data_IF_297995923090
#
_entry.id   IF_297995923090
#
_cell.length_a   1.000
_cell.length_b   1.000
_cell.length_c   1.000
_cell.angle_alpha   90.00
_cell.angle_beta   90.00
_cell.angle_gamma   90.00
#
_symmetry.space_group_name_H-M   'P 1'
#
loop_
_entity.id
_entity.type
_entity.pdbx_description
1 polymer ?
#
# COMPACT_ATOMS: atom_id res chain seq x y z
N UNK A 1 -29.79 1.12 55.75
CA UNK A 1 -28.80 0.25 56.47
C UNK A 1 -28.00 -1.40 56.15
N UNK A 2 -29.03 -2.17 56.11
CA UNK A 2 -28.52 -3.42 55.35
C UNK A 2 -27.67 -3.35 54.31
N UNK A 3 -28.20 -2.37 53.11
CA UNK A 3 -27.86 -2.57 51.53
C UNK A 3 -26.39 -2.10 51.30
N UNK A 4 -26.41 -0.98 52.40
CA UNK A 4 -25.35 -0.03 52.08
C UNK A 4 -24.18 -1.13 52.92
N UNK A 5 -24.66 -1.95 53.39
CA UNK A 5 -23.38 -3.34 54.27
C UNK A 5 -22.84 -4.16 53.06
N UNK A 6 -23.75 -4.18 52.68
CA UNK A 6 -24.03 -5.42 51.27
C UNK A 6 -22.53 -4.62 49.83
N UNK A 7 -23.01 -3.29 50.05
CA UNK A 7 -22.08 -2.70 48.69
C UNK A 7 -20.65 -2.64 49.03
N UNK A 8 -20.50 -1.85 50.34
CA UNK A 8 -19.36 -2.02 51.10
C UNK A 8 -18.60 -3.37 51.05
N UNK A 9 -19.06 -4.09 51.17
CA UNK A 9 -18.18 -5.58 51.13
C UNK A 9 -18.13 -6.17 49.65
N UNK A 10 -19.02 -5.64 48.82
CA UNK A 10 -18.68 -5.78 47.26
C UNK A 10 -17.29 -5.10 46.91
N UNK A 11 -17.33 -4.18 47.25
CA UNK A 11 -16.24 -2.81 47.05
C UNK A 11 -15.03 -3.10 47.71
N UNK A 12 -14.73 -3.72 49.38
CA UNK A 12 -13.78 -4.30 49.64
C UNK A 12 -13.40 -5.78 48.92
N UNK A 13 -13.67 -6.18 48.43
CA UNK A 13 -13.87 -7.39 46.94
C UNK A 13 -12.67 -7.12 46.15
N UNK A 14 -13.04 -6.27 45.82
CA UNK A 14 -12.53 -5.51 44.17
C UNK A 14 -10.96 -5.00 44.78
N UNK A 15 -10.74 -4.65 45.66
CA UNK A 15 -9.53 -4.22 46.10
C UNK A 15 -8.25 -5.18 46.93
N UNK A 16 -8.61 -6.23 46.68
CA UNK A 16 -6.99 -7.40 47.14
C UNK A 16 -6.87 -7.82 45.84
N UNK A 17 -7.06 -7.61 45.03
CA UNK A 17 -6.52 -8.05 43.25
C UNK A 17 -5.28 -7.84 42.86
N UNK A 18 -4.54 -6.96 43.68
CA UNK A 18 -3.62 -5.89 43.66
C UNK A 18 -2.42 -6.90 44.21
N UNK A 19 -1.89 -7.88 43.33
CA UNK A 19 -0.80 -8.20 43.73
C UNK A 19 0.16 -7.95 43.06
N UNK A 20 0.80 -7.18 44.18
CA UNK A 20 2.21 -6.68 43.61
C UNK A 20 3.72 -7.72 43.45
N UNK A 21 3.53 -7.95 42.11
CA UNK A 21 4.56 -8.48 41.96
C UNK A 21 5.85 -8.59 43.11
N UNK A 22 6.96 -9.59 43.59
CA UNK A 22 7.74 -9.26 44.30
C UNK A 22 8.92 -8.59 43.51
N UNK A 23 9.50 -8.11 45.08
CA UNK A 23 10.34 -7.35 44.04
C UNK A 23 11.69 -7.40 43.57
N UNK A 24 11.62 -7.44 42.30
CA UNK A 24 13.09 -7.50 41.59
C UNK A 24 14.21 -7.50 42.63
N UNK A 25 14.88 -8.43 43.06
CA UNK A 25 15.91 -8.97 44.13
C UNK A 25 17.15 -9.22 43.21
N UNK A 26 17.73 -7.77 42.01
CA UNK A 26 18.71 -7.96 40.90
C UNK A 26 19.57 -7.20 41.89
N UNK A 27 20.33 -7.50 42.17
CA UNK A 27 22.02 -7.14 43.14
C UNK A 27 22.41 -6.22 41.77
N UNK A 28 22.45 -4.96 41.36
CA UNK A 28 23.03 -4.15 40.51
C UNK A 28 24.25 -3.94 40.50
N UNK A 29 25.02 -4.01 41.46
CA UNK A 29 26.48 -4.08 41.87
C UNK A 29 27.30 -5.72 41.42
N UNK A 30 26.32 -6.67 41.05
CA UNK A 30 27.16 -7.91 40.65
C UNK A 30 26.31 -7.97 39.21
N UNK A 31 25.68 -6.98 38.85
CA UNK A 31 25.06 -7.05 36.95
C UNK A 31 26.22 -6.74 36.35
N UNK A 32 27.23 -6.97 35.71
CA UNK A 32 28.12 -6.75 34.37
C UNK A 32 27.55 -6.20 33.35
N UNK A 33 26.65 -4.77 33.26
CA UNK A 33 26.39 -4.44 32.35
C UNK A 33 26.90 -4.73 30.95
N UNK A 34 28.17 -4.57 31.11
CA UNK A 34 28.92 -4.52 29.69
C UNK A 34 29.77 -5.57 29.42
N UNK A 35 29.69 -7.02 29.81
CA UNK A 35 29.88 -7.99 29.01
C UNK A 35 28.55 -8.64 29.36
N UNK A 36 28.19 -9.71 28.24
CA UNK A 36 27.17 -10.69 28.20
C UNK A 36 27.56 -12.11 27.50
N UNK A 37 27.02 -13.02 28.26
CA UNK A 37 27.41 -14.66 27.27
C UNK A 37 26.42 -14.26 26.17
N UNK A 38 26.83 -14.39 25.22
CA UNK A 38 25.92 -14.51 23.73
C UNK A 38 25.42 -15.62 23.51
N UNK A 39 23.62 -15.32 23.15
CA UNK A 39 22.80 -16.00 23.60
C UNK A 39 22.49 -17.15 22.01
N UNK A 40 21.50 -17.62 21.97
CA UNK A 40 20.79 -18.32 20.14
C UNK A 40 20.54 -16.92 19.46
N UNK A 41 19.79 -15.79 20.41
CA UNK A 41 19.22 -14.82 19.59
C UNK A 41 20.72 -14.08 19.02
N UNK A 42 21.83 -13.79 19.74
CA UNK A 42 22.45 -13.33 19.43
C UNK A 42 23.68 -13.69 17.95
N UNK A 43 23.99 -15.04 18.19
CA UNK A 43 24.73 -15.74 17.09
C UNK A 43 23.41 -15.89 15.72
N UNK A 44 22.16 -15.77 15.84
CA UNK A 44 20.81 -15.34 15.14
C UNK A 44 21.12 -14.42 14.00
N UNK A 45 21.70 -13.32 15.08
CA UNK A 45 21.71 -11.76 14.54
C UNK A 45 23.06 -11.76 13.86
N UNK A 46 24.05 -12.16 14.51
CA UNK A 46 25.60 -12.02 13.83
C UNK A 46 25.36 -13.11 12.29
N UNK A 47 24.57 -14.07 12.21
CA UNK A 47 24.75 -14.88 11.01
C UNK A 47 23.79 -14.23 9.83
N UNK A 48 22.70 -13.66 10.74
CA UNK A 48 21.81 -13.01 9.60
C UNK A 48 21.55 -11.75 9.01
N UNK A 49 23.02 -10.75 10.42
CA UNK A 49 22.69 -9.35 9.68
C UNK A 49 24.12 -8.71 9.85
N UNK A 50 24.87 -9.32 10.84
CA UNK A 50 26.38 -8.92 11.28
C UNK A 50 27.74 -9.29 9.46
N UNK A 51 27.23 -10.87 9.79
CA UNK A 51 28.54 -11.26 8.66
C UNK A 51 27.81 -10.99 6.94
N UNK A 52 26.63 -11.05 6.90
CA UNK A 52 25.99 -10.51 5.28
C UNK A 52 26.06 -9.27 5.09
N UNK A 53 25.72 -8.49 5.87
CA UNK A 53 25.06 -6.97 5.79
C UNK A 53 26.14 -6.20 6.27
N UNK A 54 27.26 -6.19 7.18
CA UNK A 54 27.74 -5.70 8.13
C UNK A 54 26.88 -4.71 9.32
N UNK A 55 26.06 -5.03 9.13
CA UNK A 55 24.63 -4.44 10.24
C UNK A 55 24.36 -5.14 11.63
N UNK A 56 25.18 -4.02 12.80
CA UNK A 56 24.70 -4.07 14.30
C UNK A 56 23.18 -4.14 14.65
N UNK A 57 22.71 -5.29 15.29
CA UNK A 57 21.22 -4.85 15.82
C UNK A 57 21.40 -4.69 17.17
N UNK A 58 21.24 -3.62 17.69
CA UNK A 58 21.41 -2.56 18.86
C UNK A 58 19.95 -3.19 19.68
N UNK A 59 19.41 -4.44 20.69
CA UNK A 59 18.71 -4.79 21.08
C UNK A 59 18.49 -4.92 22.61
N UNK A 60 20.06 -4.83 23.41
CA UNK A 60 20.01 -4.88 24.70
C UNK A 60 19.65 -3.34 24.63
N UNK A 61 19.14 -3.16 25.86
CA UNK A 61 18.77 -2.10 26.14
C UNK A 61 19.83 -1.11 26.95
N UNK A 62 20.55 -0.29 26.04
CA UNK A 62 21.49 0.85 26.36
C UNK A 62 20.59 2.59 26.88
N UNK A 63 20.41 3.04 27.66
CA UNK A 63 20.37 4.00 27.88
C UNK A 63 20.22 5.24 26.99
N UNK A 64 21.53 5.14 26.84
CA UNK A 64 22.81 6.30 26.33
C UNK A 64 22.19 6.07 24.67
N UNK A 65 21.38 5.25 23.97
CA UNK A 65 20.73 5.06 22.68
C UNK A 65 19.54 5.45 22.23
N UNK A 66 19.35 6.46 23.12
CA UNK A 66 17.81 7.23 23.73
C UNK A 66 18.18 8.49 24.08
N UNK A 67 17.32 9.52 23.85
CA UNK A 67 16.98 10.79 24.59
C UNK A 67 16.84 10.88 25.85
N UNK A 68 18.00 11.40 26.57
CA UNK A 68 17.87 11.54 28.14
C UNK A 68 16.27 11.68 28.79
N UNK A 69 15.62 12.59 28.53
CA UNK A 69 14.73 13.15 28.81
C UNK A 69 13.31 12.70 27.90
N UNK A 70 13.07 11.40 27.40
CA UNK A 70 12.39 10.78 27.08
C UNK A 70 11.62 9.24 27.81
N UNK A 71 10.92 8.97 27.47
CA UNK A 71 10.28 7.78 28.81
C UNK A 71 10.29 6.24 27.58
N UNK A 72 10.92 5.66 27.86
CA UNK A 72 10.90 4.16 26.89
C UNK A 72 11.20 3.32 27.21
N UNK A 73 10.67 2.07 27.14
CA UNK A 73 11.15 1.01 27.68
C UNK A 73 11.94 -0.23 26.82
N UNK A 74 12.58 -1.32 27.29
CA UNK A 74 13.31 -2.22 26.88
C UNK A 74 12.49 -2.78 25.93
N UNK A 75 12.66 -3.32 24.37
CA UNK A 75 12.65 -4.29 24.25
C UNK A 75 12.47 -5.58 24.57
N UNK A 76 11.36 -6.26 24.30
CA UNK A 76 10.96 -7.77 24.63
C UNK A 76 11.82 -8.73 23.94
N UNK A 77 13.25 -9.46 24.21
CA UNK A 77 13.60 -10.62 23.55
C UNK A 77 12.57 -11.09 22.47
N UNK A 78 11.74 -12.05 22.80
CA UNK A 78 10.81 -12.71 21.97
C UNK A 78 10.36 -11.24 20.83
N UNK A 79 10.35 -10.47 20.64
CA UNK A 79 10.25 -9.61 19.82
C UNK A 79 10.77 -9.39 19.07
N UNK A 80 12.53 -9.36 19.08
CA UNK A 80 13.39 -9.04 18.42
C UNK A 80 13.89 -9.93 16.92
N UNK A 81 13.65 -11.05 17.16
CA UNK A 81 14.15 -11.93 16.09
C UNK A 81 12.63 -12.26 15.11
N UNK A 82 11.03 -12.24 15.31
CA UNK A 82 10.23 -11.33 14.28
C UNK A 82 10.41 -10.32 13.83
N UNK A 83 10.37 -9.18 14.35
CA UNK A 83 10.96 -7.80 13.20
C UNK A 83 11.99 -8.22 12.87
N UNK A 84 12.75 -8.30 13.06
CA UNK A 84 14.19 -8.90 12.62
C UNK A 84 14.31 -9.47 10.76
N UNK A 85 13.46 -10.75 11.20
CA UNK A 85 13.35 -11.23 9.88
C UNK A 85 12.28 -10.76 8.80
N UNK A 86 11.53 -9.51 9.69
CA UNK A 86 10.98 -8.88 8.49
C UNK A 86 11.51 -7.83 7.68
N UNK A 87 12.34 -7.09 8.70
CA UNK A 87 13.64 -6.74 8.01
C UNK A 87 14.45 -7.17 7.17
N UNK A 88 14.85 -8.09 7.46
CA UNK A 88 15.48 -8.78 5.89
C UNK A 88 14.85 -9.60 4.49
N UNK A 89 13.33 -9.52 5.13
CA UNK A 89 12.34 -10.30 4.15
C UNK A 89 11.63 -9.22 3.73
N UNK A 90 11.53 -7.84 4.20
CA UNK A 90 10.26 -7.01 3.57
C UNK A 90 10.99 -5.77 2.98
N UNK A 91 12.49 -5.62 3.77
CA UNK A 91 12.98 -4.43 3.50
C UNK A 91 14.49 -4.94 2.68
N UNK A 92 15.00 -5.48 3.24
CA UNK A 92 16.80 -6.15 2.50
C UNK A 92 16.84 -6.93 0.85
N UNK A 93 15.94 -8.43 1.31
CA UNK A 93 15.55 -8.81 0.24
C UNK A 93 15.18 -8.58 -1.21
N UNK A 94 13.87 -7.43 -0.62
CA UNK A 94 13.40 -6.41 -2.32
C UNK A 94 14.26 -5.83 -3.19
N UNK A 95 15.03 -5.43 -2.15
CA UNK A 95 16.77 -4.07 -2.95
C UNK A 95 17.85 -4.97 -3.80
N UNK A 96 17.45 -6.44 -2.85
CA UNK A 96 18.74 -7.56 -3.47
C UNK A 96 17.82 -8.01 -4.80
N UNK A 97 16.72 -8.19 -4.91
CA UNK A 97 16.04 -9.21 -5.97
C UNK A 97 15.86 -8.05 -7.26
N UNK A 98 15.84 -7.08 -7.45
CA UNK A 98 16.16 -5.81 -8.10
C UNK A 98 17.36 -5.20 -8.44
N UNK A 99 18.28 -5.67 -7.77
CA UNK A 99 19.53 -4.88 -7.50
C UNK A 99 21.21 -6.01 -7.73
N UNK A 100 22.20 -5.88 -6.47
CA UNK A 100 23.12 -6.77 -6.07
C UNK A 100 23.20 -6.16 -4.98
N UNK A 101 24.19 -7.22 -4.03
CA UNK A 101 25.01 -7.10 -2.90
C UNK A 101 26.11 -5.68 -2.94
N UNK A 102 26.57 -5.49 -4.20
CA UNK A 102 27.56 -4.49 -4.47
C UNK A 102 26.84 -3.19 -4.45
N UNK A 103 25.82 -2.74 -5.14
CA UNK A 103 24.49 -2.17 -4.73
C UNK A 103 24.09 -1.41 -3.70
N UNK A 104 23.69 -2.70 -2.83
CA UNK A 104 22.83 -2.16 -1.63
C UNK A 104 24.13 -1.80 -0.09
N UNK A 105 25.00 -2.96 0.07
CA UNK A 105 25.60 -3.11 1.01
C UNK A 105 26.47 -1.68 1.26
N UNK A 106 26.57 -0.79 0.36
CA UNK A 106 27.47 0.94 0.79
C UNK A 106 26.54 1.04 1.62
N UNK A 107 25.31 1.66 1.41
CA UNK A 107 24.34 2.61 1.37
C UNK A 107 23.32 1.61 2.89
N UNK A 108 23.35 0.64 2.80
CA UNK A 108 22.73 -0.23 4.02
C UNK A 108 23.09 0.56 5.75
N UNK A 109 22.29 1.20 6.40
CA UNK A 109 22.35 0.96 7.87
C UNK A 109 23.54 0.43 8.36
N UNK A 110 24.28 0.65 9.27
CA UNK A 110 25.29 -0.71 9.77
C UNK A 110 24.55 -0.37 11.02
N UNK A 111 23.80 0.05 11.96
CA UNK A 111 23.18 -0.29 13.10
C UNK A 111 21.56 0.03 12.97
N UNK A 112 21.22 -1.25 13.94
CA UNK A 112 19.33 -0.81 13.75
C UNK A 112 19.21 -1.04 15.67
N UNK A 113 18.73 -0.21 16.40
CA UNK A 113 18.55 0.22 17.45
C UNK A 113 17.15 -0.06 17.91
N UNK A 114 16.57 -1.35 18.34
CA UNK A 114 15.36 -1.52 18.83
C UNK A 114 14.61 -1.36 20.34
N UNK A 115 14.10 -0.31 20.51
CA UNK A 115 13.12 0.40 21.45
C UNK A 115 11.73 -0.44 21.13
N UNK A 116 11.37 -0.85 22.63
CA UNK A 116 10.12 -1.44 22.86
C UNK A 116 8.76 -0.40 22.86
N UNK A 117 8.59 0.94 23.14
CA UNK A 117 7.80 1.78 23.05
C UNK A 117 8.28 2.85 22.39
N UNK A 118 6.98 3.63 21.79
CA UNK A 118 7.31 5.42 21.61
C UNK A 118 8.42 6.16 22.23
N UNK A 119 9.04 6.91 21.60
CA UNK A 119 9.57 7.86 22.16
C UNK A 119 8.51 9.16 22.61
N UNK A 120 8.01 9.07 23.99
CA UNK A 120 7.01 10.01 24.32
C UNK A 120 7.18 11.34 24.72
N UNK A 121 7.02 12.49 24.11
CA UNK A 121 6.69 13.50 24.82
C UNK A 121 5.38 13.82 25.42
N UNK A 122 5.41 15.36 25.90
CA UNK A 122 4.07 15.79 25.96
C UNK A 122 3.01 16.06 24.93
N UNK A 123 3.53 15.73 23.83
CA UNK A 123 2.41 16.01 22.26
C UNK A 123 2.75 15.38 21.42
N UNK A 124 4.51 14.15 21.53
CA UNK A 124 4.39 13.57 20.38
C UNK A 124 5.01 12.41 20.61
N UNK A 125 5.15 10.97 19.42
CA UNK A 125 5.48 10.58 19.72
C UNK A 125 6.88 10.25 18.28
N UNK A 126 7.80 9.80 18.84
CA UNK A 126 8.87 9.80 17.39
C UNK A 126 8.92 7.84 17.35
N UNK A 127 8.44 7.64 15.59
CA UNK A 127 8.61 6.69 16.07
C UNK A 127 9.55 5.59 14.84
N UNK A 128 10.55 6.39 14.58
CA UNK A 128 11.95 6.17 14.25
C UNK A 128 12.52 7.65 13.90
N UNK A 129 14.10 7.17 13.88
CA UNK A 129 15.12 8.22 13.90
C UNK A 129 16.25 8.05 13.17
N UNK A 130 16.88 8.67 12.25
CA UNK A 130 18.16 8.32 11.83
C UNK A 130 19.36 9.18 12.28
N UNK A 131 20.48 8.38 12.75
CA UNK A 131 21.71 9.56 12.97
C UNK A 131 22.59 9.45 11.86
N UNK A 132 22.39 10.42 10.68
CA UNK A 132 23.25 10.70 9.92
C UNK A 132 23.47 9.52 8.94
N UNK A 133 22.40 8.16 8.65
CA UNK A 133 22.47 7.35 7.68
C UNK A 133 22.90 5.95 8.19
N UNK A 134 24.07 6.14 9.66
CA UNK A 134 24.49 4.74 10.11
C UNK A 134 23.73 3.90 10.67
N UNK A 135 22.53 4.78 11.75
CA UNK A 135 21.87 4.01 12.44
C UNK A 135 20.60 4.57 12.32
N UNK A 136 19.45 3.34 12.24
CA UNK A 136 18.03 3.75 12.36
C UNK A 136 17.87 2.88 13.69
N UNK A 137 16.71 3.67 14.29
CA UNK A 137 16.04 3.35 15.42
C UNK A 137 14.62 2.75 15.28
N UNK A 138 14.42 1.72 15.48
CA UNK A 138 13.16 1.26 15.54
C UNK A 138 12.46 0.90 16.90
N UNK A 139 11.12 1.83 16.97
CA UNK A 139 10.09 2.05 17.62
C UNK A 139 9.09 1.34 18.02
N UNK A 140 8.47 1.11 19.16
CA UNK A 140 6.79 0.08 19.51
C UNK A 140 7.22 -1.17 18.94
N UNK A 141 8.45 -1.66 19.35
CA UNK A 141 9.11 -3.35 19.07
C UNK A 141 8.31 -4.28 19.68
N UNK A 142 7.41 -3.90 21.29
CA UNK A 142 6.92 -4.86 22.17
C UNK A 142 5.42 -4.88 21.60
N UNK A 143 4.67 -3.81 20.48
CA UNK A 143 3.81 -4.05 19.48
C UNK A 143 3.31 -4.51 18.59
N UNK A 144 4.72 -4.91 18.11
CA UNK A 144 4.82 -5.65 16.55
C UNK A 144 4.39 -6.67 16.67
N UNK A 145 3.69 -7.52 15.73
CA UNK A 145 2.40 -8.65 15.49
C UNK A 145 2.63 -8.95 14.06
N UNK A 146 3.40 -9.26 13.65
CA UNK A 146 3.50 -10.29 12.03
C UNK A 146 2.30 -10.60 11.97
N UNK A 147 1.65 -11.39 12.42
CA UNK A 147 -0.26 -12.03 11.83
C UNK A 147 -0.95 -9.81 11.32
N UNK A 148 -0.60 -9.06 12.24
CA UNK A 148 -1.61 -8.19 11.88
C UNK A 148 -0.80 -7.35 10.78
N UNK A 149 -1.47 -7.61 9.69
CA UNK A 149 -0.95 -6.40 8.33
C UNK A 149 -0.57 -5.16 8.68
N UNK A 150 -1.72 -4.30 9.63
CA UNK A 150 -1.59 -2.93 10.01
C UNK A 150 -0.42 -2.93 10.96
N UNK A 151 0.07 -4.07 11.59
CA UNK A 151 1.31 -3.70 12.92
C UNK A 151 2.60 -3.91 11.55
N UNK A 152 2.65 -4.08 10.70
CA UNK A 152 3.90 -4.56 9.70
C UNK A 152 3.40 -2.98 8.80
N UNK A 153 2.28 -2.91 8.15
CA UNK A 153 2.38 -1.80 7.43
C UNK A 153 1.88 -0.47 7.66
N UNK A 154 1.57 -0.50 9.14
CA UNK A 154 1.06 1.16 9.57
C UNK A 154 0.08 1.66 8.80
N UNK A 155 -0.27 2.21 9.15
CA UNK A 155 -1.67 3.42 8.19
C UNK A 155 -0.71 5.27 7.90
N UNK A 156 -1.50 5.53 7.00
CA UNK A 156 -0.83 7.20 6.34
C UNK A 156 -0.69 8.09 7.61
N UNK A 157 -1.70 8.17 8.62
CA UNK A 157 -1.68 8.56 10.18
C UNK A 157 -0.62 8.23 11.02
N UNK A 158 -0.35 6.99 10.93
CA UNK A 158 0.44 6.11 12.20
C UNK A 158 1.18 4.61 11.01
N UNK A 159 2.46 5.61 10.64
CA UNK A 159 3.38 4.97 10.15
C UNK A 159 4.23 4.10 11.05
N UNK A 160 4.29 2.36 10.77
CA UNK A 160 4.65 1.15 11.28
C UNK A 160 6.27 1.44 10.98
N UNK A 161 6.92 0.28 11.55
CA UNK A 161 8.56 0.30 11.52
C UNK A 161 8.98 -0.07 10.13
N UNK A 162 8.28 -0.08 9.03
CA UNK A 162 8.46 -0.90 7.79
C UNK A 162 8.38 0.83 7.19
N UNK A 163 7.47 1.40 7.15
CA UNK A 163 7.60 3.06 6.71
C UNK A 163 8.47 3.76 6.87
N UNK A 164 8.62 3.79 8.47
CA UNK A 164 10.11 3.96 8.81
C UNK A 164 10.91 3.85 8.58
N UNK A 165 11.70 2.52 8.02
CA UNK A 165 12.36 1.72 7.29
C UNK A 165 13.17 2.37 6.08
N UNK A 166 12.29 2.41 4.91
CA UNK A 166 11.93 2.68 3.72
C UNK A 166 12.21 4.47 3.76
N UNK A 167 11.61 5.18 4.53
CA UNK A 167 11.80 6.67 5.00
C UNK A 167 12.93 6.70 5.13
N UNK A 168 13.32 6.07 5.53
CA UNK A 168 15.23 6.40 6.83
C UNK A 168 15.94 5.96 5.56
N UNK A 169 15.78 4.81 4.74
CA UNK A 169 16.56 4.62 3.52
C UNK A 169 16.56 5.52 2.68
N UNK A 170 15.40 6.61 2.19
CA UNK A 170 15.38 7.10 1.26
C UNK A 170 16.62 7.95 1.59
N UNK A 171 16.68 9.06 2.73
CA UNK A 171 17.15 9.63 3.26
C UNK A 171 18.84 9.49 3.52
N UNK A 172 19.29 8.16 2.91
CA UNK A 172 20.41 8.12 2.54
C UNK A 172 20.80 7.82 0.89
N UNK A 173 19.72 7.54 0.38
CA UNK A 173 19.54 7.39 -1.50
C UNK A 173 19.99 8.91 -1.68
N UNK A 174 19.05 10.07 -1.03
CA UNK A 174 19.37 11.20 -1.30
C UNK A 174 20.68 11.98 -1.04
N UNK A 175 21.32 12.10 0.44
CA UNK A 175 21.94 12.35 0.59
C UNK A 175 23.49 11.84 -0.33
N UNK A 176 23.17 10.76 -1.39
CA UNK A 176 24.18 10.44 -1.84
C UNK A 176 24.07 10.91 -3.35
N UNK A 177 22.76 11.16 -3.63
CA UNK A 177 22.29 11.34 -4.96
C UNK A 177 21.16 12.39 -4.63
N UNK A 178 21.51 13.93 -4.91
CA UNK A 178 20.08 14.46 -4.26
C UNK A 178 18.85 14.35 -4.85
N UNK A 179 17.86 14.73 -3.88
CA UNK A 179 16.48 15.02 -4.86
C UNK A 179 16.42 15.76 -6.02
N UNK A 180 15.60 15.23 -6.80
CA UNK A 180 15.87 16.10 -8.23
C UNK A 180 14.70 17.48 -8.35
N UNK A 181 16.33 18.26 -9.32
CA UNK A 181 15.64 19.49 -9.02
C UNK A 181 14.00 19.88 -9.61
N UNK A 182 13.73 20.76 -8.84
CA UNK A 182 11.76 21.10 -9.56
C UNK A 182 10.81 20.05 -8.45
N UNK A 183 11.31 19.66 -7.69
CA UNK A 183 10.52 18.45 -7.06
C UNK A 183 9.56 19.67 -6.26
N UNK A 184 10.32 20.44 -5.64
CA UNK A 184 9.87 21.38 -4.43
C UNK A 184 8.61 22.16 -4.85
N UNK A 185 8.96 22.43 -6.43
CA UNK A 185 8.20 23.22 -6.93
C UNK A 185 6.55 22.53 -7.52
N UNK A 186 6.42 21.18 -7.41
CA UNK A 186 5.31 20.84 -7.27
C UNK A 186 4.52 20.95 -6.56
N UNK A 187 5.11 21.12 -4.98
CA UNK A 187 4.20 21.21 -4.19
C UNK A 187 5.07 22.11 -2.84
N UNK A 188 5.20 23.42 -3.03
CA UNK A 188 5.60 24.45 -2.27
C UNK A 188 5.52 25.06 -1.03
N UNK A 189 3.95 24.37 -0.17
CA UNK A 189 3.47 25.25 1.18
C UNK A 189 3.90 23.98 2.15
N UNK A 190 5.36 24.00 2.65
CA UNK A 190 6.03 23.54 3.34
C UNK A 190 5.77 24.62 4.71
N UNK A 191 5.61 24.28 6.09
CA UNK A 191 5.34 24.38 7.28
C UNK A 191 6.18 24.14 8.41
N UNK A 192 7.41 23.50 7.63
CA UNK A 192 8.53 23.04 8.75
C UNK A 192 7.79 22.16 10.01
N UNK A 193 8.78 22.66 11.67
CA UNK A 193 8.26 21.90 12.36
C UNK A 193 6.64 22.21 12.89
N UNK A 194 5.44 22.97 12.08
CA UNK A 194 4.39 23.13 12.50
C UNK A 194 3.55 21.89 11.91
N UNK A 195 4.25 21.43 10.62
CA UNK A 195 3.38 20.05 10.56
C UNK A 195 2.64 19.50 11.37
N UNK A 196 3.25 19.13 12.96
CA UNK A 196 2.42 18.87 13.90
C UNK A 196 0.79 19.19 14.11
N UNK A 197 1.00 20.87 13.64
CA UNK A 197 0.04 21.92 14.06
C UNK A 197 -1.75 20.90 13.69
N UNK A 198 -2.73 21.31 14.26
CA UNK A 198 -4.23 21.27 14.12
C UNK A 198 -4.59 21.65 12.68
N UNK A 199 -4.08 22.61 12.54
CA UNK A 199 -3.92 23.78 11.04
C UNK A 199 -3.81 22.61 9.90
N UNK A 200 -2.79 21.84 10.45
CA UNK A 200 -2.27 20.65 9.00
C UNK A 200 -3.08 19.69 9.15
N UNK A 201 -4.12 20.00 8.91
CA UNK A 201 -5.25 17.86 8.98
C UNK A 201 -4.64 17.58 7.65
N UNK A 202 -5.02 15.96 7.82
CA UNK A 202 -4.25 14.78 7.09
C UNK A 202 -5.20 15.32 5.29
N UNK A 203 -6.49 15.94 5.26
CA UNK A 203 -7.39 16.35 3.98
C UNK A 203 -6.42 17.79 3.63
N UNK A 204 -6.59 18.47 4.37
CA UNK A 204 -5.45 19.70 4.28
C UNK A 204 -4.22 19.16 3.55
N UNK A 205 -3.55 18.36 3.95
CA UNK A 205 -2.09 17.80 3.72
C UNK A 205 -2.28 17.37 1.77
N UNK A 206 -3.44 16.44 1.91
CA UNK A 206 -3.82 16.06 0.38
C UNK A 206 -4.00 17.02 -0.40
N UNK A 207 -4.74 17.76 -0.21
CA UNK A 207 -5.39 19.13 -1.12
C UNK A 207 -4.43 19.67 -1.64
N UNK A 208 -2.98 19.94 -0.92
CA UNK A 208 -1.87 20.45 -1.29
C UNK A 208 -0.69 19.93 -1.98
N UNK A 209 -0.98 18.35 -2.52
CA UNK A 209 -0.25 17.26 -2.87
C UNK A 209 0.43 16.95 -1.80
N UNK A 210 0.50 16.33 -1.08
CA UNK A 210 1.30 15.82 -0.01
C UNK A 210 0.72 14.63 0.50
N UNK A 211 1.61 13.37 0.45
CA UNK A 211 0.85 11.87 0.69
C UNK A 211 0.44 11.75 2.07
N UNK A 212 1.59 12.65 3.11
CA UNK A 212 1.18 12.66 4.55
C UNK A 212 1.21 13.87 5.18
N UNK A 213 0.89 13.89 6.63
CA UNK A 213 1.00 15.10 7.26
C UNK A 213 2.32 15.56 7.52
N UNK A 214 2.75 14.43 7.46
CA UNK A 214 4.68 14.95 7.76
C UNK A 214 5.64 15.39 6.28
N UNK A 215 4.98 14.78 5.56
CA UNK A 215 5.47 15.33 4.28
C UNK A 215 5.51 17.05 4.12
N UNK A 216 5.15 17.82 4.65
CA UNK A 216 4.94 19.34 4.78
C UNK A 216 5.69 19.95 5.44
N UNK A 217 7.03 18.36 6.30
CA UNK A 217 7.69 19.55 7.40
C UNK A 217 9.15 20.27 6.54
N UNK A 218 9.72 19.70 5.43
CA UNK A 218 10.56 20.26 4.40
C UNK A 218 10.36 19.56 2.67
N UNK A 219 10.87 19.78 1.50
CA UNK A 219 11.20 18.81 0.55
C UNK A 219 11.82 17.25 0.22
N UNK A 220 12.70 17.02 1.31
CA UNK A 220 13.52 16.04 1.79
C UNK A 220 12.55 14.56 2.14
N UNK A 221 11.96 15.63 3.30
CA UNK A 221 10.51 14.94 4.35
C UNK A 221 9.48 14.18 2.91
N UNK A 222 9.05 14.69 2.55
CA UNK A 222 8.01 14.95 1.29
C UNK A 222 8.29 13.43 0.13
N UNK A 223 9.99 13.62 -0.32
CA UNK A 223 10.59 12.90 -1.12
C UNK A 223 10.18 11.70 -0.76
N UNK A 224 11.00 11.12 1.23
CA UNK A 224 10.99 10.25 1.42
C UNK A 224 10.04 9.54 1.71
N UNK A 225 9.29 10.02 2.26
CA UNK A 225 7.55 10.06 2.30
C UNK A 225 6.73 9.33 1.19
N UNK A 226 6.92 10.04 0.22
CA UNK A 226 6.09 9.25 -1.30
C UNK A 226 7.00 7.91 -1.28
N UNK A 227 8.70 7.46 -1.32
CA UNK A 227 8.96 6.92 -1.20
C UNK A 227 8.56 5.47 -0.59
N UNK A 228 8.19 5.73 0.64
CA UNK A 228 7.96 4.97 1.51
C UNK A 228 6.48 4.42 1.59
N UNK A 229 5.61 5.44 1.36
CA UNK A 229 4.25 5.02 0.80
C UNK A 229 3.87 4.45 -0.11
N UNK A 230 5.13 4.52 -1.27
CA UNK A 230 4.69 3.89 -2.25
C UNK A 230 5.23 2.70 -2.35
N UNK A 231 6.05 2.35 -1.37
CA UNK A 231 6.64 0.75 -1.10
C UNK A 231 5.99 -0.35 -0.11
N UNK A 232 5.62 0.28 0.84
CA UNK A 232 5.05 -0.11 2.17
C UNK A 232 3.36 -0.21 1.88
N UNK A 233 2.37 0.91 1.72
CA UNK A 233 1.76 0.93 1.81
C UNK A 233 0.70 0.23 -0.09
N UNK A 234 1.61 0.36 -1.21
CA UNK A 234 1.59 -0.18 -2.34
C UNK A 234 1.12 0.99 -3.36
N UNK A 235 1.04 0.89 -4.27
CA UNK A 235 0.35 1.51 -5.66
C UNK A 235 -1.20 1.64 -5.61
N UNK A 236 -1.92 0.52 -5.31
CA UNK A 236 -3.29 0.71 -5.07
C UNK A 236 -3.91 1.49 -3.88
N UNK A 237 -3.31 1.44 -2.96
CA UNK A 237 -3.34 2.45 -1.52
C UNK A 237 -2.87 3.87 -2.16
N UNK A 238 -1.63 3.91 -2.47
CA UNK A 238 -1.97 5.57 -3.28
C UNK A 238 -2.62 6.05 -4.15
N UNK A 239 -3.09 4.92 -5.16
CA UNK A 239 -4.05 5.68 -6.01
C UNK A 239 -5.61 5.59 -5.69
N UNK A 240 -6.23 4.68 -4.34
CA UNK A 240 -7.09 5.52 -3.60
C UNK A 240 -6.87 6.81 -2.99
N UNK A 241 -5.80 7.12 -2.31
CA UNK A 241 -5.35 8.18 -1.57
C UNK A 241 -5.74 9.12 -2.51
N UNK A 242 -5.29 9.37 -3.88
CA UNK A 242 -5.22 10.61 -4.77
C UNK A 242 -6.32 10.36 -5.62
N UNK A 243 -7.63 9.27 -5.44
CA UNK A 243 -8.86 9.36 -5.78
C UNK A 243 -9.73 9.93 -4.99
N UNK A 244 -9.47 10.13 -3.98
CA UNK A 244 -10.30 10.27 -3.12
C UNK A 244 -9.94 12.31 -3.23
N UNK A 245 -8.83 12.59 -3.57
CA UNK A 245 -8.77 14.25 -3.43
C UNK A 245 -9.69 15.15 -4.11
N UNK A 246 -10.27 15.74 -3.92
CA UNK A 246 -11.37 16.55 -4.45
C UNK A 246 -11.15 17.77 -5.41
N UNK A 247 -9.59 18.19 -4.92
CA UNK A 247 -9.17 19.17 -5.94
C UNK A 247 -8.31 18.62 -7.22
N UNK A 248 -8.47 18.91 -8.27
CA UNK A 248 -7.89 17.90 -9.66
C UNK A 248 -5.75 18.67 -9.73
N UNK A 249 -5.97 20.16 -8.92
CA UNK A 249 -4.51 20.29 -8.88
C UNK A 249 -3.86 19.08 -8.03
N UNK A 250 -4.63 19.16 -6.58
CA UNK A 250 -3.87 17.91 -5.92
C UNK A 250 -3.31 16.69 -6.28
N UNK A 251 -4.51 16.16 -7.34
CA UNK A 251 -4.06 14.69 -7.89
C UNK A 251 -2.92 14.49 -8.92
N UNK A 252 -2.67 15.82 -9.23
CA UNK A 252 -1.71 16.28 -10.54
C UNK A 252 -0.58 16.25 -10.30
N UNK A 253 -0.08 17.01 -9.07
CA UNK A 253 0.69 17.11 -8.15
C UNK A 253 1.65 16.15 -7.69
N UNK A 254 0.41 15.18 -7.06
CA UNK A 254 0.79 13.73 -6.22
C UNK A 254 1.39 12.45 -7.61
N UNK A 255 0.45 12.65 -8.63
CA UNK A 255 0.54 11.77 -9.95
C UNK A 255 2.24 12.05 -10.49
N UNK A 256 2.36 13.59 -10.21
CA UNK A 256 3.87 13.87 -10.55
C UNK A 256 5.43 14.11 -9.81
N UNK A 257 4.31 13.78 -8.29
CA UNK A 257 6.14 12.91 -7.14
C UNK A 257 5.78 11.72 -7.76
N UNK A 258 4.91 10.95 -7.53
CA UNK A 258 5.36 9.71 -7.67
C UNK A 258 5.92 9.77 -9.14
N UNK A 259 5.85 10.00 -10.01
CA UNK A 259 6.47 9.55 -11.71
C UNK A 259 8.00 10.18 -11.47
N UNK A 260 8.29 11.62 -10.49
CA UNK A 260 9.39 11.85 -10.10
C UNK A 260 10.11 10.98 -8.98
N UNK A 261 9.90 10.24 -8.33
CA UNK A 261 10.10 8.84 -7.80
C UNK A 261 10.83 7.58 -8.72
N UNK A 262 9.29 7.33 -9.54
CA UNK A 262 9.74 6.25 -10.57
C UNK A 262 11.27 6.70 -11.07
N UNK A 263 11.23 7.92 -12.14
CA UNK A 263 12.50 8.44 -12.51
C UNK A 263 13.54 8.29 -11.70
N UNK A 264 13.48 9.02 -10.48
CA UNK A 264 14.93 9.08 -9.97
C UNK A 264 15.56 7.83 -9.67
N UNK A 265 14.53 6.47 -9.10
CA UNK A 265 15.57 5.77 -8.94
C UNK A 265 16.07 5.01 -10.24
N UNK A 266 15.50 4.90 -11.57
CA UNK A 266 15.86 4.72 -12.37
C UNK A 266 16.95 5.38 -12.74
N UNK A 267 16.95 6.74 -12.83
CA UNK A 267 18.26 7.45 -13.44
C UNK A 267 19.55 7.63 -12.41
N UNK A 268 18.90 7.53 -11.10
CA UNK A 268 20.04 7.82 -9.85
C UNK A 268 21.04 6.44 -9.52
N UNK A 269 19.84 5.96 -9.39
CA UNK A 269 20.10 4.17 -9.01
C UNK A 269 20.19 3.01 -10.10
N UNK A 270 19.72 3.05 -11.13
CA UNK A 270 19.80 2.18 -12.06
C UNK A 270 18.74 1.09 -11.87
N UNK A 271 17.34 1.19 -10.82
CA UNK A 271 16.82 0.11 -10.22
C UNK A 271 15.02 0.33 -11.04
N UNK A 272 14.53 -0.47 -11.24
CA UNK A 272 13.55 -0.68 -11.86
C UNK A 272 12.53 0.15 -10.48
N UNK A 273 11.97 0.87 -10.05
CA UNK A 273 11.19 1.47 -8.82
C UNK A 273 10.06 0.37 -8.93
N UNK A 274 9.13 0.19 -9.64
CA UNK A 274 7.64 -0.12 -10.13
C UNK A 274 8.18 -2.00 -9.66
N UNK A 275 8.99 -2.35 -9.91
CA UNK A 275 9.96 -3.94 -9.92
C UNK A 275 9.98 -4.29 -8.11
N UNK A 276 10.53 -2.81 -7.41
CA UNK A 276 10.78 -3.08 -6.67
C UNK A 276 9.64 -2.91 -5.38
N UNK A 277 8.85 -2.09 -6.00
CA UNK A 277 7.39 -2.03 -5.03
C UNK A 277 6.68 -3.08 -5.36
N UNK A 278 6.89 -4.17 -6.59
CA UNK A 278 6.03 -4.97 -6.42
C UNK A 278 6.51 -6.48 -5.69
N UNK A 279 7.80 -6.25 -5.42
CA UNK A 279 8.71 -7.31 -4.47
C UNK A 279 8.53 -7.04 -2.87
N UNK A 280 8.63 -5.49 -2.57
CA UNK A 280 8.02 -5.32 -1.00
C UNK A 280 6.66 -5.85 -1.02
N UNK A 281 5.66 -5.57 -1.44
CA UNK A 281 4.61 -6.03 -1.91
C UNK A 281 4.13 -7.24 -1.45
N UNK A 282 4.66 -7.84 -2.07
CA UNK A 282 4.86 -9.22 -2.18
C UNK A 282 5.27 -9.98 -1.16
N UNK A 283 6.29 -9.44 -0.67
CA UNK A 283 7.15 -9.99 1.00
C UNK A 283 6.45 -9.71 2.01
N UNK A 284 5.72 -8.23 2.09
CA UNK A 284 4.91 -8.18 2.99
C UNK A 284 3.56 -8.67 3.13
N UNK A 285 2.94 -9.29 1.67
CA UNK A 285 2.28 -10.30 2.00
C UNK A 285 2.13 -12.02 2.06
N UNK A 286 3.40 -12.32 2.17
CA UNK A 286 4.44 -13.29 2.38
C UNK A 286 4.67 -13.49 3.98
N UNK A 287 5.36 -12.41 4.40
CA UNK A 287 5.23 -12.57 5.84
C UNK A 287 4.38 -12.35 6.87
N UNK A 288 4.00 -11.43 6.56
CA UNK A 288 2.55 -10.64 7.28
C UNK A 288 1.46 -11.12 6.45
N UNK A 289 1.11 -12.49 6.04
CA UNK A 289 -0.33 -12.90 5.58
C UNK A 289 -1.57 -12.17 5.76
N UNK A 290 -1.72 -11.25 4.93
CA UNK A 290 -2.81 -9.85 4.95
C UNK A 290 -3.75 -10.59 4.98
N UNK A 291 -5.13 -10.34 5.91
CA UNK A 291 -6.45 -10.08 4.99
C UNK A 291 -6.33 -8.92 3.81
N UNK A 292 -5.68 -10.05 2.76
CA UNK A 292 -5.26 -9.16 1.57
C UNK A 292 -6.63 -8.43 1.56
N UNK A 293 -6.73 -6.93 1.00
CA UNK A 293 -7.67 -6.38 0.93
C UNK A 293 -8.30 -6.83 -0.51
N UNK A 294 -9.26 -7.14 -1.00
CA UNK A 294 -10.04 -8.26 -1.86
C UNK A 294 -9.35 -6.87 -2.94
N UNK A 295 -9.27 -7.24 -4.71
CA UNK A 295 -9.65 -6.14 -5.61
C UNK A 295 -11.03 -6.17 -4.96
N UNK A 296 -12.61 -6.46 -4.98
CA UNK A 296 -13.43 -5.92 -5.03
C UNK A 296 -13.64 -4.82 -3.85
N UNK A 297 -13.00 -4.69 -2.96
CA UNK A 297 -13.25 -3.90 -1.60
C UNK A 297 -11.68 -3.04 -1.89
N UNK A 298 -10.88 -2.74 -2.87
CA UNK A 298 -10.29 -1.70 -3.43
C UNK A 298 -11.30 -0.98 -4.50
N UNK A 299 -11.86 -1.34 -5.76
CA UNK A 299 -12.90 -0.92 -6.39
C UNK A 299 -13.99 -0.13 -5.17
N UNK A 300 -14.69 -0.23 -4.41
CA UNK A 300 -15.46 -0.23 -3.96
C UNK A 300 -14.80 1.05 -3.11
N UNK A 301 -13.66 1.29 -2.91
CA UNK A 301 -12.90 2.37 -1.95
C UNK A 301 -12.40 3.42 -3.04
N UNK A 302 -12.68 3.11 -4.48
CA UNK A 302 -12.09 4.28 -5.82
C UNK A 302 -11.34 4.07 -5.99
N UNK A 303 -10.28 3.09 -5.63
CA UNK A 303 -8.70 2.81 -6.04
C UNK A 303 -8.32 3.24 -7.86
N UNK A 304 -9.48 2.56 -8.34
CA UNK A 304 -9.13 2.47 -9.78
C UNK A 304 -10.45 3.51 -10.75
N UNK A 305 -10.20 4.00 -11.94
CA UNK A 305 -11.10 4.78 -12.39
C UNK A 305 -11.62 3.73 -14.01
N UNK A 306 -11.56 2.85 -14.19
CA UNK A 306 -11.56 1.75 -15.09
C UNK A 306 -10.67 0.96 -15.34
N UNK A 307 -11.22 0.23 -16.56
CA UNK A 307 -10.41 -0.77 -17.10
C UNK A 307 -10.12 -0.43 -18.96
N UNK A 308 -8.99 -0.57 -19.56
CA UNK A 308 -9.12 -0.42 -21.05
C UNK A 308 -9.12 -2.43 -21.21
N UNK A 309 -9.74 -3.17 -22.10
CA UNK A 309 -10.06 -4.39 -22.80
C UNK A 309 -9.17 -4.41 -23.82
N UNK A 310 -8.08 -4.95 -24.15
CA UNK A 310 -8.05 -5.99 -25.73
C UNK A 310 -8.16 -6.71 -25.92
N UNK A 311 -9.42 -7.01 -26.97
CA UNK A 311 -9.38 -8.98 -27.07
C UNK A 311 -8.28 -9.06 -28.04
N UNK A 312 -7.75 -8.51 -28.34
CA UNK A 312 -6.15 -9.48 -29.04
C UNK A 312 -5.48 -9.70 -27.90
N UNK A 313 -5.26 -9.09 -26.71
CA UNK A 313 -4.81 -9.62 -26.35
C UNK A 313 -4.14 -11.12 -25.33
N UNK A 314 -3.45 -11.63 -25.50
CA UNK A 314 -2.99 -12.97 -25.23
C UNK A 314 -3.75 -13.73 -24.14
N UNK A 315 -4.37 -15.02 -24.43
CA UNK A 315 -4.98 -15.66 -23.36
C UNK A 315 -6.10 -15.21 -22.31
N UNK A 316 -6.80 -13.83 -23.63
CA UNK A 316 -8.28 -13.77 -23.18
C UNK A 316 -8.90 -15.10 -23.14
N UNK A 317 -10.11 -14.73 -22.43
CA UNK A 317 -11.11 -16.24 -22.03
C UNK A 317 -11.70 -16.14 -23.41
N UNK A 318 -11.85 -17.50 -24.00
CA UNK A 318 -12.21 -18.23 -25.04
C UNK A 318 -14.18 -17.70 -25.38
N UNK A 319 -14.62 -17.82 -24.10
CA UNK A 319 -16.21 -17.69 -24.64
C UNK A 319 -16.36 -15.65 -24.26
N UNK A 320 -15.35 -15.33 -23.90
CA UNK A 320 -15.44 -13.99 -23.95
C UNK A 320 -14.80 -13.07 -25.39
N UNK A 321 -13.99 -14.25 -26.11
CA UNK A 321 -13.51 -13.76 -27.37
C UNK A 321 -14.49 -14.27 -28.55
N UNK A 322 -15.16 -15.12 -27.71
CA UNK A 322 -16.37 -15.43 -28.94
C UNK A 322 -17.60 -14.63 -29.02
N UNK A 323 -17.85 -14.22 -27.56
CA UNK A 323 -19.04 -13.38 -27.82
C UNK A 323 -18.42 -11.91 -28.37
N UNK A 324 -17.80 -11.46 -28.65
CA UNK A 324 -16.57 -10.25 -28.90
C UNK A 324 -16.82 -10.24 -30.55
N UNK A 325 -16.48 -11.38 -30.93
CA UNK A 325 -16.12 -11.77 -32.42
C UNK A 325 -17.49 -11.36 -33.24
N UNK A 326 -18.45 -12.51 -32.48
CA UNK A 326 -19.97 -12.49 -32.40
C UNK A 326 -20.31 -10.57 -32.75
N UNK A 327 -20.73 -9.83 -32.13
CA UNK A 327 -20.72 -8.55 -31.78
C UNK A 327 -19.95 -7.92 -32.68
N UNK A 328 -18.64 -7.96 -32.93
CA UNK A 328 -18.29 -7.10 -34.08
C UNK A 328 -18.73 -7.85 -36.08
N UNK A 329 -18.52 -8.66 -35.73
CA UNK A 329 -18.94 -9.23 -37.29
C UNK A 329 -20.25 -8.96 -37.39
N UNK A 330 -21.64 -8.65 -36.54
CA UNK A 330 -22.79 -8.31 -36.39
C UNK A 330 -23.25 -6.72 -36.59
N UNK A 331 -21.93 -5.99 -36.28
CA UNK A 331 -21.78 -4.19 -36.21
C UNK A 331 -21.40 -4.25 -37.73
N UNK A 332 -20.12 -5.01 -38.32
CA UNK A 332 -19.53 -4.96 -39.48
C UNK A 332 -20.66 -5.07 -40.22
N UNK A 333 -22.01 -5.48 -40.15
CA UNK A 333 -22.33 -6.09 -41.50
C UNK A 333 -23.08 -4.83 -42.18
N UNK A 334 -23.58 -4.99 -43.50
CA UNK A 334 -23.58 -3.20 -44.20
C UNK A 334 -24.98 -2.51 -43.51
N UNK A 335 -25.90 -2.77 -42.79
CA UNK A 335 -26.96 -2.05 -41.89
C UNK A 335 -26.30 -1.40 -41.65
N UNK A 336 -25.10 -1.89 -40.36
CA UNK A 336 -24.45 -1.24 -39.48
C UNK A 336 -23.11 -0.58 -39.80
N UNK A 337 -22.52 -1.15 -40.49
CA UNK A 337 -21.42 -0.81 -41.01
C UNK A 337 -20.18 0.06 -40.20
N UNK A 338 -19.72 -0.71 -39.13
CA UNK A 338 -19.39 -0.27 -37.74
C UNK A 338 -17.91 -1.17 -37.43
N UNK A 339 -17.34 -1.09 -37.98
CA UNK A 339 -16.04 -2.30 -37.64
C UNK A 339 -15.34 -1.75 -36.22
N UNK A 340 -16.05 -1.72 -35.72
CA UNK A 340 -15.53 -1.72 -33.83
C UNK A 340 -14.54 -1.86 -33.61
N UNK A 341 -13.69 -1.51 -33.09
CA UNK A 341 -12.47 -2.03 -32.87
C UNK A 341 -12.39 -3.14 -31.67
N UNK A 342 -10.96 -3.66 -31.43
CA UNK A 342 -11.24 -5.06 -30.64
C UNK A 342 -10.75 -4.27 -29.09
N UNK A 343 -10.58 -3.20 -28.88
CA UNK A 343 -10.40 -2.17 -27.74
C UNK A 343 -11.42 -1.70 -27.20
N UNK A 344 -11.93 -2.05 -25.69
CA UNK A 344 -12.96 -1.04 -25.24
C UNK A 344 -12.75 -0.50 -23.42
N UNK A 345 -13.43 0.60 -23.24
CA UNK A 345 -13.03 0.83 -22.07
C UNK A 345 -14.60 0.36 -20.69
N UNK A 346 -14.45 0.45 -19.74
CA UNK A 346 -14.89 0.33 -18.65
C UNK A 346 -14.86 1.61 -17.67
N UNK A 347 -15.30 2.76 -17.78
CA UNK A 347 -14.96 3.62 -16.92
C UNK A 347 -15.79 4.16 -16.06
N UNK A 348 -15.74 4.17 -14.85
CA UNK A 348 -16.10 4.44 -13.48
C UNK A 348 -16.40 5.78 -13.25
N UNK A 349 -17.74 6.20 -12.97
CA UNK A 349 -17.84 7.32 -12.64
C UNK A 349 -18.23 7.64 -11.13
N UNK A 350 -19.29 6.67 -10.64
CA UNK A 350 -19.60 7.02 -9.17
C UNK A 350 -19.58 5.63 -8.45
N UNK A 351 -17.95 5.51 -7.96
CA UNK A 351 -17.70 4.77 -6.94
C UNK A 351 -18.54 4.51 -5.73
N UNK A 352 -18.68 3.22 -5.22
CA UNK A 352 -19.27 3.29 -3.68
C UNK A 352 -19.63 1.85 -3.11
N UNK A 353 -19.51 1.24 -1.88
CA UNK A 353 -19.11 0.70 -0.91
C UNK A 353 -19.63 -0.93 -1.97
N UNK A 354 -20.71 -0.97 -2.35
CA UNK A 354 -21.42 -2.04 -2.84
C UNK A 354 -21.88 -1.71 -4.34
N UNK A 355 -21.97 -0.59 -5.00
CA UNK A 355 -21.99 -0.46 -5.99
C UNK A 355 -21.37 0.59 -7.22
N UNK A 356 -20.77 0.16 -7.74
CA UNK A 356 -20.23 1.59 -8.83
C UNK A 356 -20.79 1.77 -10.47
N UNK A 357 -20.92 3.08 -10.75
CA UNK A 357 -21.42 3.34 -11.70
C UNK A 357 -20.51 3.61 -13.08
N UNK A 358 -20.73 2.84 -14.30
CA UNK A 358 -20.03 2.82 -15.11
C UNK A 358 -20.08 3.40 -16.61
N UNK A 359 -19.33 3.51 -17.70
CA UNK A 359 -19.81 3.77 -18.87
C UNK A 359 -19.11 2.90 -19.55
N UNK A 360 -19.39 1.76 -20.27
CA UNK A 360 -18.81 1.08 -21.22
C UNK A 360 -18.47 1.86 -22.41
N UNK A 361 -17.73 2.35 -22.99
CA UNK A 361 -17.25 2.73 -24.24
C UNK A 361 -16.67 1.86 -25.46
N UNK A 362 -17.16 1.87 -26.50
CA UNK A 362 -16.30 1.23 -27.90
C UNK A 362 -16.56 2.59 -28.52
N UNK A 363 -15.37 2.17 -29.77
CA UNK A 363 -15.32 2.57 -31.10
C UNK A 363 -14.60 2.11 -32.01
N UNK A 364 -15.05 2.82 -33.32
CA UNK A 364 -14.74 2.15 -34.61
C UNK A 364 -13.60 3.14 -35.33
N UNK A 365 -13.14 4.25 -34.61
CA UNK A 365 -12.42 5.28 -34.85
C UNK A 365 -13.15 6.63 -35.28
N UNK A 366 -14.39 6.40 -35.98
CA UNK A 366 -14.84 7.82 -36.59
C UNK A 366 -16.23 8.21 -35.21
N UNK A 367 -16.96 6.85 -35.11
CA UNK A 367 -17.97 7.05 -33.75
C UNK A 367 -17.61 6.54 -32.25
N UNK A 368 -18.11 6.94 -31.17
CA UNK A 368 -17.90 6.44 -30.01
C UNK A 368 -19.45 5.74 -29.83
N UNK A 369 -19.60 4.56 -28.89
CA UNK A 369 -20.70 3.70 -28.73
C UNK A 369 -20.42 3.52 -27.31
N UNK A 370 -21.77 4.27 -26.54
CA UNK A 370 -21.72 4.22 -25.09
C UNK A 370 -22.78 3.59 -24.37
N UNK A 371 -22.28 2.58 -23.32
CA UNK A 371 -23.39 1.93 -22.66
C UNK A 371 -23.08 2.42 -20.99
N UNK A 372 -24.76 3.24 -20.38
CA UNK A 372 -24.38 3.14 -18.78
C UNK A 372 -24.38 2.01 -18.71
N UNK A 373 -23.49 1.68 -17.24
CA UNK A 373 -23.74 0.34 -16.53
C UNK A 373 -23.90 0.86 -15.10
N UNK A 374 -24.07 -0.35 -14.60
CA UNK A 374 -23.77 -0.42 -13.05
C UNK A 374 -23.09 -2.30 -12.23
N UNK A 375 -22.14 -2.09 -11.73
CA UNK A 375 -21.50 -3.05 -11.06
C UNK A 375 -22.25 -3.39 -10.05
N UNK A 376 -22.74 -4.01 -9.33
CA UNK A 376 -23.05 -4.60 -8.06
C UNK A 376 -21.63 -5.36 -7.72
N UNK A 377 -20.87 -4.83 -5.96
CA UNK A 377 -20.07 -5.18 -5.59
C UNK A 377 -20.01 -5.87 -4.09
N UNK A 378 -19.69 -7.47 -4.19
CA UNK A 378 -19.25 -7.82 -2.99
C UNK A 378 -17.86 -7.84 -2.58
N UNK A 379 -17.76 -7.33 -0.93
CA UNK A 379 -16.51 -6.86 -0.96
C UNK A 379 -16.11 -8.46 0.21
N UNK A 380 -14.94 -8.15 0.28
CA UNK A 380 -14.17 -9.90 1.01
C UNK A 380 -13.66 -10.98 0.37
N UNK A 381 -12.88 -11.85 0.74
CA UNK A 381 -12.02 -12.33 0.28
C UNK A 381 -12.28 -13.22 -1.26
N UNK A 382 -13.70 -13.52 -1.24
CA UNK A 382 -14.34 -14.15 -2.44
C UNK A 382 -15.48 -12.95 -2.80
N UNK A 383 -15.32 -11.99 -2.76
CA UNK A 383 -15.85 -10.39 -3.29
C UNK A 383 -16.00 -10.82 -4.58
N UNK A 384 -17.26 -10.56 -5.40
CA UNK A 384 -17.75 -10.32 -6.98
C UNK A 384 -18.13 -9.12 -7.09
N UNK A 385 -17.78 -9.10 -8.31
CA UNK A 385 -18.71 -8.07 -9.23
C UNK A 385 -19.94 -8.80 -10.43
N UNK A 386 -21.28 -8.08 -10.38
CA UNK A 386 -22.02 -8.59 -11.48
C UNK A 386 -22.18 -7.07 -12.10
N UNK A 387 -22.21 -7.29 -13.40
CA UNK A 387 -22.61 -5.77 -14.25
C UNK A 387 -23.85 -6.11 -14.44
N UNK A 388 -24.87 -5.04 -14.40
CA UNK A 388 -26.32 -4.63 -14.78
C UNK A 388 -26.03 -3.17 -16.18
N UNK A 389 -27.15 -3.56 -17.32
CA UNK A 389 -27.40 -2.66 -17.81
C UNK A 389 -28.20 -1.34 -17.35
N UNK A 390 -27.68 0.13 -17.36
CA UNK A 390 -28.83 1.33 -16.33
C UNK A 390 -29.08 2.18 -17.48
N UNK A 391 -29.40 3.11 -16.82
CA UNK A 391 -30.27 4.22 -18.08
C UNK A 391 -29.50 4.71 -18.84
N UNK A 392 -29.74 4.60 -19.72
CA UNK A 392 -28.44 4.96 -20.83
C UNK A 392 -28.55 6.96 -20.63
N UNK A 393 -27.60 7.72 -21.20
CA UNK A 393 -27.56 9.02 -21.36
C UNK A 393 -28.30 9.22 -22.63
N UNK A 394 -28.01 11.07 -23.12
CA UNK A 394 -28.91 11.55 -24.35
C UNK A 394 -27.71 12.26 -25.17
N UNK A 395 -26.76 11.86 -25.01
CA UNK A 395 -25.87 13.10 -26.23
C UNK A 395 -25.24 11.80 -26.96
N UNK A 396 -24.74 11.87 -28.61
CA UNK A 396 -24.75 11.44 -29.63
C UNK A 396 -23.96 9.91 -29.25
N UNK A 397 -23.33 9.73 -28.08
CA UNK A 397 -22.62 8.53 -27.70
C UNK A 397 -23.40 7.42 -27.99
N UNK A 398 -24.30 7.87 -27.22
CA UNK A 398 -25.22 7.24 -26.30
C UNK A 398 -26.22 6.62 -27.63
N UNK A 399 -27.01 7.39 -28.34
CA UNK A 399 -27.53 7.91 -29.19
C UNK A 399 -27.12 6.22 -30.42
N UNK A 400 -25.48 6.48 -30.56
CA UNK A 400 -24.77 5.98 -31.62
C UNK A 400 -24.79 4.42 -30.73
N UNK A 401 -24.84 3.80 -29.25
CA UNK A 401 -24.86 3.24 -29.21
C UNK A 401 -26.48 2.34 -28.87
N UNK A 402 -27.19 3.15 -28.75
CA UNK A 402 -28.52 2.33 -28.82
C UNK A 402 -28.20 1.65 -30.38
N UNK A 403 -28.22 2.74 -31.53
CA UNK A 403 -28.14 1.79 -32.73
C UNK A 403 -27.23 0.75 -33.01
N UNK A 404 -26.55 0.55 -32.46
CA UNK A 404 -25.43 -0.74 -32.17
C UNK A 404 -25.43 -2.00 -31.10
N UNK A 405 -26.56 -1.24 -30.51
CA UNK A 405 -27.55 -2.28 -29.76
C UNK A 405 -27.94 -3.49 -30.02
N UNK A 406 -28.36 -3.77 -31.08
CA UNK A 406 -28.72 -5.24 -31.34
C UNK A 406 -27.84 -6.02 -31.59
N UNK A 407 -26.39 -5.77 -32.72
CA UNK A 407 -25.41 -6.10 -33.11
C UNK A 407 -24.73 -6.12 -31.52
N UNK A 408 -24.51 -5.49 -30.79
CA UNK A 408 -23.96 -6.13 -29.88
C UNK A 408 -24.37 -6.48 -28.87
N UNK A 409 -25.22 -7.05 -28.88
CA UNK A 409 -26.00 -8.29 -27.80
C UNK A 409 -25.35 -9.29 -27.28
N UNK A 410 -24.75 -9.95 -28.13
CA UNK A 410 -23.89 -11.06 -27.53
C UNK A 410 -22.48 -10.53 -26.84
N UNK A 411 -22.09 -9.58 -26.82
CA UNK A 411 -21.13 -9.65 -25.96
C UNK A 411 -21.62 -8.46 -24.79
N UNK A 412 -22.51 -7.68 -24.64
CA UNK A 412 -23.34 -7.21 -23.71
C UNK A 412 -24.26 -8.41 -22.55
N UNK A 413 -24.61 -9.04 -23.56
CA UNK A 413 -25.41 -10.35 -22.41
C UNK A 413 -24.01 -11.26 -21.65
N UNK A 414 -23.05 -11.15 -22.73
CA UNK A 414 -21.69 -12.26 -21.91
C UNK A 414 -21.42 -11.25 -20.72
N UNK A 415 -21.26 -10.37 -20.71
CA UNK A 415 -20.87 -9.17 -19.87
C UNK A 415 -21.98 -9.32 -18.65
N UNK A 416 -23.21 -9.12 -18.40
CA UNK A 416 -24.31 -8.66 -17.81
C UNK A 416 -25.10 -9.98 -16.97
N UNK A 417 -24.81 -11.36 -17.82
CA UNK A 417 -25.22 -12.09 -17.27
C UNK A 417 -24.41 -13.30 -16.35
N UNK A 418 -23.17 -12.87 -16.11
CA UNK A 418 -22.42 -13.76 -15.54
C UNK A 418 -21.74 -12.70 -14.09
N UNK A 419 -21.45 -13.25 -13.38
CA UNK A 419 -21.27 -13.01 -12.24
C UNK A 419 -19.50 -13.43 -12.43
N UNK A 420 -18.64 -12.21 -11.93
CA UNK A 420 -16.97 -12.32 -11.69
C UNK A 420 -16.26 -11.98 -10.66
N UNK A 421 -15.15 -12.91 -10.57
CA UNK A 421 -14.56 -13.02 -9.06
C UNK A 421 -13.24 -11.86 -9.95
N UNK A 422 -13.33 -10.50 -9.37
CA UNK A 422 -12.19 -9.94 -9.75
C UNK A 422 -10.71 -10.25 -9.09
N UNK A 423 -9.39 -10.21 -9.41
CA UNK A 423 -8.15 -10.53 -9.03
C UNK A 423 -7.25 -10.44 -9.95
N UNK A 424 -5.88 -10.15 -9.32
CA UNK A 424 -3.89 -9.86 -10.32
C UNK A 424 -4.28 -11.04 -11.01
N UNK A 425 -3.76 -10.96 -12.23
CA UNK A 425 -3.38 -12.03 -13.18
C UNK A 425 -1.82 -12.65 -13.02
N UNK A 426 -0.96 -12.35 -12.10
CA UNK A 426 0.56 -12.55 -12.55
C UNK A 426 0.69 -13.75 -12.74
N UNK A 427 -0.30 -14.84 -12.10
CA UNK A 427 -0.23 -16.38 -13.04
C UNK A 427 -0.14 -16.60 -13.95
N UNK A 428 -0.59 -15.76 -14.71
CA UNK A 428 -1.05 -15.61 -16.05
C UNK A 428 0.10 -14.93 -17.40
N UNK A 429 0.08 -13.83 -16.52
CA UNK A 429 0.99 -12.97 -16.98
C UNK A 429 2.14 -12.42 -15.70
N UNK A 430 3.04 -12.67 -15.67
CA UNK A 430 4.27 -12.08 -15.29
C UNK A 430 4.35 -10.90 -15.37
N UNK A 431 4.78 -10.18 -14.06
CA UNK A 431 4.96 -8.90 -14.10
C UNK A 431 3.66 -8.23 -14.42
N UNK A 432 2.37 -8.51 -14.52
CA UNK A 432 1.33 -7.81 -14.74
C UNK A 432 0.44 -7.15 -13.29
N UNK A 433 1.07 -7.36 -12.13
CA UNK A 433 0.53 -7.39 -10.72
C UNK A 433 0.70 -5.85 -10.68
N UNK A 434 -0.71 -4.88 -9.97
CA UNK A 434 -0.97 -3.72 -10.22
C UNK A 434 -1.01 -3.03 -11.62
N UNK A 435 -1.37 -3.56 -12.42
CA UNK A 435 -1.60 -2.95 -13.92
C UNK A 435 -2.44 -4.00 -14.31
N UNK A 436 -2.98 -4.99 -14.25
CA UNK A 436 -3.75 -6.04 -15.20
C UNK A 436 -4.52 -6.94 -14.04
N UNK A 437 -6.08 -7.05 -14.23
CA UNK A 437 -6.92 -7.49 -13.26
C UNK A 437 -8.17 -8.25 -14.54
N UNK A 438 -7.98 -9.40 -13.99
CA UNK A 438 -8.94 -10.76 -14.56
C UNK A 438 -10.01 -10.63 -14.22
N UNK A 439 -11.01 -10.62 -14.81
CA UNK A 439 -12.75 -10.95 -14.30
C UNK A 439 -12.75 -12.56 -14.71
N UNK A 440 -12.69 -13.64 -13.46
CA UNK A 440 -12.87 -14.97 -13.49
C UNK A 440 -14.94 -14.93 -13.32
N UNK A 441 -15.20 -15.85 -14.21
CA UNK A 441 -16.43 -16.68 -14.47
C UNK A 441 -16.81 -17.28 -12.89
N UNK A 442 -17.60 -17.04 -11.70
CA UNK A 442 -17.34 -17.54 -11.02
C UNK A 442 -18.66 -18.89 -10.92
N UNK A 443 -19.06 -19.35 -12.17
CA UNK A 443 -19.42 -20.68 -12.35
C UNK A 443 -18.68 -21.88 -12.66
N UNK A 444 -17.57 -21.45 -13.10
CA UNK A 444 -16.57 -22.34 -13.77
C UNK A 444 -15.11 -21.87 -13.49
N UNK A 445 -14.87 -20.84 -12.59
CA UNK A 445 -13.43 -20.28 -11.97
C UNK A 445 -12.25 -20.34 -13.48
N UNK A 446 -12.95 -20.23 -14.44
CA UNK A 446 -11.96 -19.98 -15.37
C UNK A 446 -11.89 -18.30 -15.48
N UNK A 447 -10.93 -17.87 -16.52
CA UNK A 447 -10.22 -16.23 -16.80
C UNK A 447 -11.47 -15.89 -18.17
N UNK A 448 -12.47 -15.24 -17.85
CA UNK A 448 -13.64 -14.51 -18.67
C UNK A 448 -12.70 -13.68 -19.14
N UNK A 449 -11.92 -12.33 -19.07
CA UNK A 449 -11.38 -11.38 -19.71
C UNK A 449 -10.19 -10.79 -18.37
N UNK A 450 -9.62 -9.95 -18.96
CA UNK A 450 -8.66 -9.13 -18.14
C UNK A 450 -8.49 -7.55 -18.93
N UNK A 451 -7.92 -6.40 -18.26
CA UNK A 451 -7.99 -5.41 -18.99
C UNK A 451 -6.89 -4.45 -17.76
N UNK A 452 -6.23 -3.73 -18.58
CA UNK A 452 -5.05 -2.80 -18.00
C UNK A 452 -5.90 -2.09 -16.95
N UNK A 453 -5.79 -1.54 -16.02
CA UNK A 453 -5.95 -0.65 -15.12
C UNK A 453 -6.02 0.95 -15.17
N UNK A 454 -7.11 1.99 -15.21
CA UNK A 454 -7.12 3.32 -15.61
C UNK A 454 -7.41 3.59 -14.44
N UNK A 455 -5.86 4.73 -13.40
CA UNK A 455 -5.74 5.08 -12.37
C UNK A 455 -5.79 6.17 -11.48
#
# INVERSE_FOLDING_TARGET
MKKIFLYLMLLLTVAVSCKKEGALNVDITKSNLDTYAKGTLDKWLEDNFLNPYNMEILYRFDRFQASIDKEIAPVKEEKVQPIMEGVQQIFIQPYLDVSSKAFLLPILPKEIALFGTGEYSDNQITLGTADAGRQINLYEVNDYDRNNVISVMGTPERPAAFHTMHHEFAHILHQNVPVPPGYEEISSNYVGSSWVGSGNSAATAKSLGFVTRYARNNKDEDFAEMIATLLVAGQDQFDAYVNTATDPTAITKLRKKEQVVVDYFKAAHGLDFRKLQAKVRTAIETYAPATIVPVPTRLSQGSFKGFTVDKNAASQGSEFVTAYNASIAAASAPAYASPVFPTFELVFTNPAVNRTDMILKFSDGAYAYWYNMTATITTGASGTIKLARAAQGTTAQYSNGTFLQVPMKPLLDYLTTKTFRVNWIESLVPGSRSSLLGFFDTSNSQLGFYGNIQR
#
